data_IF_733676881538
#
_entry.id   IF_733676881538
#
_cell.length_a   1.000
_cell.length_b   1.000
_cell.length_c   1.000
_cell.angle_alpha   90.00
_cell.angle_beta   90.00
_cell.angle_gamma   90.00
#
_symmetry.space_group_name_H-M   'P 1'
#
loop_
_entity.id
_entity.type
_entity.pdbx_description
1 polymer ?
#
# COMPACT_ATOMS: atom_id res chain seq x y z
N UNK A 1 7.36 -53.09 11.28
CA UNK A 1 7.34 -52.02 11.73
C UNK A 1 7.93 -51.20 10.93
N UNK A 2 6.86 -50.10 10.85
CA UNK A 2 7.10 -48.79 10.37
C UNK A 2 7.74 -47.98 10.78
N UNK A 3 9.09 -47.63 10.46
CA UNK A 3 9.39 -46.14 11.08
C UNK A 3 9.21 -44.79 10.08
N UNK A 4 8.03 -44.23 10.47
CA UNK A 4 7.30 -42.91 10.37
C UNK A 4 8.08 -42.21 9.80
N UNK A 5 8.45 -41.33 8.42
CA UNK A 5 9.13 -40.26 8.25
C UNK A 5 8.38 -38.88 8.75
N UNK A 6 9.81 -38.59 9.79
CA UNK A 6 9.61 -36.67 10.50
C UNK A 6 9.59 -35.76 9.16
N UNK A 7 9.13 -35.72 7.87
CA UNK A 7 9.87 -34.49 7.22
C UNK A 7 9.06 -32.90 8.03
N UNK A 8 10.62 -32.90 8.27
CA UNK A 8 10.34 -31.11 9.08
C UNK A 8 9.74 -30.54 7.68
N UNK A 9 8.26 -30.47 7.40
CA UNK A 9 7.88 -29.59 7.26
C UNK A 9 8.07 -27.67 7.23
N UNK A 10 9.90 -27.74 6.81
CA UNK A 10 9.98 -26.29 6.55
C UNK A 10 9.37 -25.24 5.57
N UNK A 11 8.09 -25.27 5.68
CA UNK A 11 7.37 -23.90 5.02
C UNK A 11 6.57 -22.71 5.77
N UNK A 12 6.18 -21.50 5.18
CA UNK A 12 7.43 -20.67 4.59
C UNK A 12 7.30 -19.58 5.18
N UNK A 13 8.10 -18.96 5.74
CA UNK A 13 8.22 -17.56 5.83
C UNK A 13 9.30 -16.91 4.39
N UNK A 14 8.64 -16.51 3.15
CA UNK A 14 9.09 -15.81 2.35
C UNK A 14 9.49 -14.48 2.93
N UNK A 15 10.77 -14.60 3.27
CA UNK A 15 12.07 -14.01 3.63
C UNK A 15 12.56 -13.60 2.29
N UNK A 16 12.34 -12.58 1.84
CA UNK A 16 13.50 -12.00 0.66
C UNK A 16 15.19 -12.45 1.18
N UNK A 17 15.57 -13.19 0.45
CA UNK A 17 16.89 -12.79 0.49
C UNK A 17 17.94 -11.72 0.55
N UNK A 18 17.22 -10.79 1.88
CA UNK A 18 18.43 -9.83 2.61
C UNK A 18 19.28 -10.38 3.08
N UNK A 19 20.48 -10.83 2.82
CA UNK A 19 21.25 -10.93 3.81
C UNK A 19 21.51 -10.10 4.62
N UNK A 20 20.81 -10.91 6.11
CA UNK A 20 21.24 -10.57 7.47
C UNK A 20 22.73 -10.39 7.93
N UNK A 21 23.09 -9.58 7.99
CA UNK A 21 24.38 -9.55 8.89
C UNK A 21 24.73 -9.45 10.48
N UNK A 22 23.97 -9.08 11.16
CA UNK A 22 24.04 -9.03 12.55
C UNK A 22 23.18 -9.80 13.40
N UNK A 23 22.69 -10.14 14.50
CA UNK A 23 21.16 -10.44 15.41
C UNK A 23 21.94 -10.20 16.74
N UNK A 24 21.53 -9.43 17.60
CA UNK A 24 21.52 -9.21 18.57
C UNK A 24 20.08 -8.56 19.34
N UNK A 25 20.28 -8.99 20.95
CA UNK A 25 19.16 -8.61 22.00
C UNK A 25 19.47 -7.28 22.59
N UNK A 26 18.51 -6.65 22.30
CA UNK A 26 18.27 -5.24 22.91
C UNK A 26 16.89 -4.59 22.73
N UNK A 27 16.60 -4.20 24.34
CA UNK A 27 15.65 -3.31 25.00
C UNK A 27 14.27 -4.40 24.78
N UNK A 28 14.77 -6.24 24.92
CA UNK A 28 13.57 -6.57 24.35
C UNK A 28 13.33 -6.97 22.57
N UNK A 29 14.29 -6.88 21.84
CA UNK A 29 13.77 -6.74 20.85
C UNK A 29 15.16 -7.66 20.14
N UNK A 30 14.38 -8.67 19.47
CA UNK A 30 15.95 -9.33 18.63
C UNK A 30 15.88 -8.46 17.35
N UNK A 31 17.13 -7.84 17.11
CA UNK A 31 17.23 -6.91 16.24
C UNK A 31 17.65 -7.59 14.29
N UNK A 32 17.48 -7.64 13.48
CA UNK A 32 17.70 -8.22 12.09
C UNK A 32 17.94 -7.04 11.19
N UNK A 33 19.05 -6.43 11.06
CA UNK A 33 19.61 -5.59 10.23
C UNK A 33 19.74 -5.95 8.24
N UNK A 34 18.95 -5.62 7.23
CA UNK A 34 19.08 -5.79 5.94
C UNK A 34 19.56 -4.12 5.31
N UNK A 35 20.04 -4.37 3.73
CA UNK A 35 20.30 -3.62 3.03
C UNK A 35 19.52 -2.19 3.22
N UNK A 36 18.14 -2.19 3.41
CA UNK A 36 17.38 -1.02 3.78
C UNK A 36 16.56 -1.11 4.67
N UNK A 37 16.82 -2.04 5.37
CA UNK A 37 15.30 -2.59 6.48
C UNK A 37 15.63 -2.99 7.45
N UNK A 38 14.89 -2.73 9.03
CA UNK A 38 15.38 -3.34 10.21
C UNK A 38 14.06 -3.58 10.81
N UNK A 39 14.67 -4.85 11.04
CA UNK A 39 13.59 -5.61 12.02
C UNK A 39 13.78 -5.25 13.51
N UNK A 40 12.69 -4.74 14.11
CA UNK A 40 12.81 -5.26 15.66
C UNK A 40 11.80 -6.10 15.94
N UNK A 41 11.92 -7.39 16.50
CA UNK A 41 11.08 -8.37 16.45
C UNK A 41 11.37 -8.77 18.15
N UNK A 42 9.69 -8.48 18.62
CA UNK A 42 9.80 -9.14 20.14
C UNK A 42 10.43 -10.18 20.49
N UNK A 43 11.21 -9.88 21.98
CA UNK A 43 11.55 -11.82 22.25
C UNK A 43 10.81 -12.60 22.16
N UNK A 44 9.55 -12.18 22.70
CA UNK A 44 8.05 -13.15 22.91
C UNK A 44 7.84 -13.59 21.52
N UNK A 45 7.23 -12.93 20.86
CA UNK A 45 6.90 -13.09 19.14
C UNK A 45 7.01 -14.56 19.05
N UNK A 46 7.88 -15.17 19.10
CA UNK A 46 7.89 -16.95 18.99
C UNK A 46 6.99 -17.78 19.73
N UNK A 47 6.82 -17.31 20.91
CA UNK A 47 5.83 -17.75 21.73
C UNK A 47 4.20 -18.15 21.25
N UNK A 48 4.07 -16.94 20.96
CA UNK A 48 3.11 -16.53 20.24
C UNK A 48 2.31 -16.78 18.85
N UNK A 49 2.74 -17.89 18.49
CA UNK A 49 2.67 -18.58 16.54
C UNK A 49 1.35 -19.78 16.20
N UNK A 50 0.60 -20.46 17.35
CA UNK A 50 -0.44 -21.15 17.48
C UNK A 50 -1.67 -20.12 17.18
N UNK A 51 -2.21 -20.54 15.35
CA UNK A 51 -3.61 -19.76 15.62
C UNK A 51 -4.68 -20.21 16.71
N UNK A 52 -5.72 -19.38 16.65
CA UNK A 52 -6.90 -19.59 17.18
C UNK A 52 -7.56 -20.66 16.83
N UNK A 53 -8.14 -21.59 17.72
CA UNK A 53 -8.95 -22.86 17.96
C UNK A 53 -10.16 -22.78 18.23
N UNK A 54 -11.40 -23.14 17.86
CA UNK A 54 -12.44 -23.84 18.33
C UNK A 54 -12.38 -24.86 19.63
N UNK A 55 -13.03 -24.75 20.49
CA UNK A 55 -13.27 -25.63 21.20
C UNK A 55 -13.31 -27.29 21.19
N UNK A 56 -13.41 -27.78 19.77
CA UNK A 56 -12.92 -29.15 19.53
C UNK A 56 -11.33 -28.91 18.57
N UNK A 57 -10.69 -27.77 18.62
CA UNK A 57 -9.36 -28.08 18.41
C UNK A 57 -8.69 -27.57 17.04
N UNK A 58 -10.63 -27.15 16.57
CA UNK A 58 -9.96 -27.09 15.15
C UNK A 58 -9.77 -25.19 14.42
N UNK A 59 -8.78 -25.30 13.84
CA UNK A 59 -8.24 -23.80 13.70
C UNK A 59 -9.52 -22.70 13.03
N UNK A 60 -9.77 -21.59 13.19
CA UNK A 60 -10.52 -20.68 12.92
C UNK A 60 -10.18 -20.41 11.47
N UNK A 61 -10.90 -20.53 10.42
CA UNK A 61 -10.29 -20.14 8.72
C UNK A 61 -10.87 -18.91 8.77
N UNK A 62 -9.85 -18.19 8.66
CA UNK A 62 -10.34 -16.81 7.97
C UNK A 62 -10.45 -16.00 9.26
N UNK A 63 -9.71 -15.76 10.44
CA UNK A 63 -10.05 -14.26 11.27
C UNK A 63 -9.63 -13.32 10.77
N UNK A 64 -10.39 -12.49 10.52
CA UNK A 64 -9.95 -11.07 9.57
C UNK A 64 -9.95 -10.67 10.92
N UNK A 65 -8.58 -9.57 10.94
CA UNK A 65 -8.49 -8.13 11.89
C UNK A 65 -8.85 -7.27 11.07
N UNK A 66 -9.98 -6.93 11.11
CA UNK A 66 -10.73 -5.85 11.14
C UNK A 66 -11.08 -4.44 11.79
N UNK A 67 -9.81 -4.60 13.16
CA UNK A 67 -10.42 -3.42 14.01
C UNK A 67 -9.20 -2.60 13.70
N UNK A 68 -9.74 -1.33 12.37
CA UNK A 68 -8.23 -0.66 12.75
C UNK A 68 -8.40 0.17 13.78
N UNK A 69 -6.69 0.70 14.56
CA UNK A 69 -6.58 1.42 15.85
C UNK A 69 -7.52 2.59 15.79
N UNK A 70 -7.78 3.47 16.28
CA UNK A 70 -8.51 4.49 16.67
C UNK A 70 -7.31 5.71 15.94
N UNK A 71 -7.19 6.38 15.35
CA UNK A 71 -6.35 7.20 14.87
C UNK A 71 -6.30 8.12 15.69
N UNK A 72 -7.08 8.86 16.62
CA UNK A 72 -6.95 9.75 17.81
C UNK A 72 -6.00 9.16 18.39
N UNK A 73 -6.21 7.92 19.16
CA UNK A 73 -5.56 7.05 19.68
C UNK A 73 -4.20 6.75 19.45
N UNK A 74 -3.74 6.38 18.23
CA UNK A 74 -2.70 5.83 17.65
C UNK A 74 -1.75 7.25 17.59
N UNK A 75 -2.15 8.84 16.83
CA UNK A 75 -1.51 9.63 17.03
C UNK A 75 -0.95 10.26 18.37
N UNK A 76 -2.10 10.36 19.71
CA UNK A 76 -1.41 10.10 20.62
C UNK A 76 -0.39 9.87 21.70
N UNK A 77 -0.37 8.58 21.51
CA UNK A 77 0.75 7.47 21.57
C UNK A 77 2.25 7.84 21.02
N UNK A 78 2.18 7.92 19.41
CA UNK A 78 3.11 8.16 18.62
C UNK A 78 4.11 9.21 19.26
N UNK A 79 3.19 10.65 18.80
CA UNK A 79 3.40 12.33 19.55
C UNK A 79 3.92 11.58 21.29
N UNK A 80 3.84 10.94 21.90
CA UNK A 80 4.01 10.85 23.23
C UNK A 80 5.33 10.36 23.41
N UNK A 81 5.17 9.58 22.97
CA UNK A 81 6.80 8.47 23.47
C UNK A 81 7.80 8.65 21.17
N UNK A 82 7.64 9.35 20.38
CA UNK A 82 8.50 10.01 19.41
C UNK A 82 8.29 10.95 19.01
N UNK A 83 9.86 11.59 18.75
CA UNK A 83 9.73 13.09 18.47
C UNK A 83 9.28 13.12 16.86
N UNK A 84 9.26 14.28 16.92
CA UNK A 84 8.68 15.07 15.56
C UNK A 84 10.16 14.58 14.68
N UNK A 85 11.64 14.83 14.27
CA UNK A 85 12.05 14.33 13.67
C UNK A 85 12.52 12.91 13.60
N UNK A 86 12.04 12.24 14.61
CA UNK A 86 11.60 10.28 14.42
C UNK A 86 11.06 9.99 13.75
N UNK A 87 9.76 10.68 13.87
CA UNK A 87 8.53 10.60 12.87
C UNK A 87 9.09 10.93 11.73
N UNK A 88 9.59 11.75 11.34
CA UNK A 88 9.52 12.56 9.81
C UNK A 88 10.65 11.68 9.09
N UNK A 89 11.59 11.18 9.97
CA UNK A 89 12.73 10.73 9.00
C UNK A 89 12.50 9.19 8.79
N UNK A 90 11.49 8.71 9.74
CA UNK A 90 11.08 7.37 8.78
C UNK A 90 9.94 7.58 8.20
N UNK A 91 9.51 8.13 8.08
CA UNK A 91 8.33 8.84 7.06
C UNK A 91 8.80 9.20 5.70
N UNK A 92 10.22 9.73 5.94
CA UNK A 92 10.85 10.31 4.10
C UNK A 92 11.32 8.74 3.37
N UNK A 93 11.78 7.61 4.40
CA UNK A 93 12.62 6.58 3.74
C UNK A 93 11.64 5.82 3.76
N UNK A 94 10.43 5.70 4.30
CA UNK A 94 9.19 4.12 3.93
C UNK A 94 8.29 4.39 5.36
N UNK A 95 6.88 3.90 5.03
CA UNK A 95 5.88 3.26 6.49
C UNK A 95 6.62 2.88 7.36
N UNK A 96 6.66 3.07 8.12
CA UNK A 96 6.82 1.40 9.25
C UNK A 96 5.75 0.84 9.77
N UNK A 97 5.82 0.06 10.24
CA UNK A 97 4.59 -0.95 10.39
C UNK A 97 5.41 -1.22 11.96
N UNK A 98 3.70 -1.70 12.41
CA UNK A 98 4.12 -2.15 13.53
C UNK A 98 3.32 -3.96 13.53
N UNK A 99 3.81 -4.93 13.78
CA UNK A 99 2.89 -6.12 13.69
C UNK A 99 2.80 -7.00 15.29
N UNK A 100 1.57 -6.74 15.45
CA UNK A 100 1.06 -7.41 16.80
C UNK A 100 0.13 -8.88 16.80
N UNK A 101 1.23 -9.59 18.20
CA UNK A 101 0.29 -10.90 18.66
C UNK A 101 -1.08 -10.37 19.12
N UNK A 102 -2.35 -10.60 19.28
CA UNK A 102 -3.42 -10.39 19.80
C UNK A 102 -3.87 -11.84 20.82
N UNK A 103 -3.86 -11.70 22.04
CA UNK A 103 -5.01 -12.74 22.68
C UNK A 103 -6.17 -13.16 22.29
N UNK A 104 -7.04 -14.37 22.62
CA UNK A 104 -8.45 -14.45 22.54
C UNK A 104 -9.61 -13.54 23.26
N UNK A 105 -8.73 -13.05 24.30
CA UNK A 105 -9.20 -11.67 25.01
C UNK A 105 -8.73 -10.18 24.48
N UNK A 106 -8.29 -10.48 23.58
CA UNK A 106 -8.38 -8.96 22.60
C UNK A 106 -7.00 -8.26 22.91
N UNK A 107 -5.98 -8.94 23.85
CA UNK A 107 -4.75 -8.40 24.19
C UNK A 107 -3.66 -8.23 23.77
N UNK A 108 -2.75 -7.00 23.33
CA UNK A 108 -1.98 -7.38 22.49
C UNK A 108 -0.71 -7.78 23.62
N UNK A 109 -0.10 -9.24 23.38
CA UNK A 109 1.00 -9.78 24.25
C UNK A 109 1.98 -9.33 23.52
N UNK A 110 2.93 -9.12 22.18
CA UNK A 110 3.64 -9.12 21.73
C UNK A 110 3.40 -8.08 20.58
N UNK A 111 4.47 -7.22 20.28
CA UNK A 111 4.84 -6.06 19.34
C UNK A 111 6.28 -6.29 18.51
N UNK A 112 6.10 -6.30 17.24
CA UNK A 112 7.32 -6.34 16.47
C UNK A 112 7.80 -5.25 15.36
N UNK A 113 8.68 -4.25 15.11
CA UNK A 113 8.42 -3.22 14.03
C UNK A 113 8.74 -4.01 13.10
N UNK A 114 8.57 -3.52 11.72
CA UNK A 114 9.52 -3.11 10.15
C UNK A 114 9.84 -1.78 10.10
N UNK A 115 11.00 -1.53 9.80
CA UNK A 115 11.57 -0.04 10.17
C UNK A 115 12.13 -0.22 8.53
N UNK A 116 11.84 1.21 7.18
CA UNK A 116 12.71 1.21 6.34
C UNK A 116 13.51 2.23 6.32
N UNK A 117 14.41 1.33 7.13
CA UNK A 117 15.95 2.23 7.39
C UNK A 117 17.07 1.39 7.35
N UNK A 118 18.14 1.94 7.06
CA UNK A 118 19.42 0.72 7.26
C UNK A 118 19.75 0.93 8.74
N UNK A 119 19.59 1.42 9.77
CA UNK A 119 20.05 1.51 11.12
C UNK A 119 18.88 2.25 11.69
N UNK A 120 18.65 1.56 13.46
CA UNK A 120 18.12 2.29 14.51
C UNK A 120 19.29 2.96 15.30
N UNK A 121 19.21 4.01 16.35
CA UNK A 121 19.75 4.35 16.86
C UNK A 121 19.42 3.97 18.54
N UNK A 122 20.34 3.77 19.45
CA UNK A 122 19.75 3.34 21.00
C UNK A 122 18.90 4.00 21.28
N UNK A 123 18.95 5.08 21.38
CA UNK A 123 18.02 6.69 21.76
C UNK A 123 16.39 5.56 21.58
N UNK A 124 16.50 5.38 19.60
CA UNK A 124 15.11 4.92 19.09
C UNK A 124 14.47 4.06 19.44
N UNK A 125 16.01 3.20 20.13
CA UNK A 125 15.61 1.84 20.62
C UNK A 125 14.57 1.05 21.75
N UNK A 126 15.01 2.52 22.56
CA UNK A 126 14.56 2.91 23.77
C UNK A 126 13.16 3.52 23.26
N UNK A 127 12.51 4.67 22.35
CA UNK A 127 11.28 5.02 22.05
C UNK A 127 10.49 3.54 21.67
N UNK A 128 10.91 2.82 20.48
CA UNK A 128 10.28 1.85 20.22
C UNK A 128 9.58 0.82 21.13
N UNK A 129 10.51 0.16 22.15
CA UNK A 129 10.38 -0.18 23.52
C UNK A 129 9.53 0.54 24.49
N UNK A 130 9.94 1.68 24.59
CA UNK A 130 8.33 2.41 25.55
C UNK A 130 6.84 2.52 24.36
N UNK A 131 6.92 2.51 23.18
CA UNK A 131 5.75 2.48 22.45
C UNK A 131 5.38 1.30 22.38
N UNK A 132 5.96 0.03 22.10
CA UNK A 132 5.74 -1.63 22.16
C UNK A 132 4.87 -1.49 23.73
N UNK A 133 5.27 -0.78 24.83
CA UNK A 133 4.52 -1.44 26.40
C UNK A 133 3.49 -0.34 26.47
N UNK A 134 3.31 0.80 25.30
CA UNK A 134 1.65 1.65 25.39
C UNK A 134 1.33 0.88 24.55
N UNK A 135 1.32 0.75 23.39
CA UNK A 135 0.53 -0.12 22.99
C UNK A 135 -0.14 -1.61 23.24
N UNK A 136 0.38 -2.24 24.12
CA UNK A 136 0.16 -3.39 25.01
C UNK A 136 -1.11 -2.97 26.29
N UNK A 137 -0.61 -1.70 26.73
CA UNK A 137 -1.64 -0.85 28.09
C UNK A 137 -2.70 -0.19 27.31
N UNK A 138 -2.60 0.39 26.24
CA UNK A 138 -4.22 0.97 25.62
C UNK A 138 -4.76 0.75 24.50
N UNK A 139 -4.28 -0.06 23.89
CA UNK A 139 -4.83 -0.82 22.74
C UNK A 139 -5.74 -1.91 22.93
N UNK A 140 -7.11 -1.73 23.02
CA UNK A 140 -8.23 -3.42 23.57
C UNK A 140 -8.44 -3.66 22.05
N UNK A 141 -8.12 -4.66 20.97
CA UNK A 141 -9.31 -5.34 20.28
C UNK A 141 -10.26 -6.18 20.58
N UNK A 142 -11.34 -5.89 19.63
CA UNK A 142 -12.61 -6.31 19.79
C UNK A 142 -12.64 -7.37 18.83
N UNK A 143 -12.23 -8.72 19.49
CA UNK A 143 -12.39 -9.76 18.84
C UNK A 143 -13.39 -10.70 19.08
N UNK A 144 -14.21 -10.98 17.49
CA UNK A 144 -15.30 -11.23 17.53
C UNK A 144 -15.09 -13.17 16.53
N UNK A 145 -15.72 -14.20 16.91
CA UNK A 145 -15.41 -15.67 15.95
C UNK A 145 -16.65 -16.10 15.65
N UNK A 146 -16.70 -16.35 14.77
CA UNK A 146 -18.53 -16.51 14.09
C UNK A 146 -19.25 -17.66 14.35
N UNK A 147 -18.22 -18.71 15.05
CA UNK A 147 -19.07 -19.91 15.55
C UNK A 147 -18.85 -19.72 16.68
N UNK A 148 -18.85 -19.24 17.73
CA UNK A 148 -18.32 -19.08 19.20
C UNK A 148 -16.77 -19.04 19.60
N UNK A 149 -17.10 -19.45 20.67
CA UNK A 149 -15.61 -18.90 21.25
C UNK A 149 -14.49 -18.91 21.32
N UNK A 150 -13.26 -18.78 20.89
CA UNK A 150 -11.88 -19.53 20.70
C UNK A 150 -11.10 -19.67 22.87
N UNK A 151 -10.48 -21.05 22.29
CA UNK A 151 -10.11 -21.29 23.51
C UNK A 151 -8.86 -21.35 24.06
N UNK A 152 -7.70 -20.96 22.69
CA UNK A 152 -5.92 -20.60 22.87
C UNK A 152 -5.86 -20.24 21.77
N UNK A 153 -4.67 -19.75 21.88
CA UNK A 153 -4.07 -18.93 20.05
C UNK A 153 -3.90 -17.45 20.14
N UNK A 154 -3.26 -17.29 19.03
CA UNK A 154 -3.38 -15.64 18.93
C UNK A 154 -3.42 -15.33 17.46
N UNK A 155 -3.89 -14.17 17.11
CA UNK A 155 -4.21 -13.17 15.98
C UNK A 155 -3.30 -12.17 15.73
N UNK A 156 -3.01 -11.93 14.34
CA UNK A 156 -2.12 -11.24 14.28
C UNK A 156 -2.64 -9.96 13.55
N UNK A 157 -2.15 -8.67 14.19
CA UNK A 157 -2.33 -7.47 13.58
C UNK A 157 -1.47 -6.48 13.56
N UNK A 158 -1.82 -5.85 12.49
CA UNK A 158 -0.60 -4.80 11.36
C UNK A 158 -1.42 -3.61 11.74
N UNK A 159 -0.88 -2.67 12.05
CA UNK A 159 -0.70 -1.21 11.37
C UNK A 159 -0.17 -0.34 11.51
N UNK A 160 0.12 0.38 9.98
CA UNK A 160 1.04 1.68 9.73
C UNK A 160 1.04 2.72 10.76
N UNK A 161 2.55 2.97 10.83
CA UNK A 161 2.86 3.86 12.19
C UNK A 161 2.93 5.11 11.32
N UNK A 162 2.76 6.16 11.96
CA UNK A 162 3.15 7.77 11.47
C UNK A 162 1.90 7.66 10.39
N UNK A 163 1.12 7.36 9.77
CA UNK A 163 0.36 7.50 8.65
C UNK A 163 -1.55 6.96 9.11
N UNK A 164 -2.25 7.82 9.40
CA UNK A 164 -3.59 7.81 10.07
C UNK A 164 -4.34 7.97 8.86
N UNK A 165 -5.51 6.58 8.90
CA UNK A 165 -6.57 6.49 8.16
C UNK A 165 -7.62 7.44 8.50
N UNK A 166 -7.87 8.96 8.11
CA UNK A 166 -8.93 9.46 8.11
C UNK A 166 -9.78 9.34 7.58
N UNK A 167 -9.91 8.51 6.75
CA UNK A 167 -11.72 8.43 5.64
C UNK A 167 -11.19 7.22 4.68
N UNK A 168 -12.50 6.38 4.79
CA UNK A 168 -12.66 5.36 3.44
C UNK A 168 -13.92 5.72 3.18
N UNK A 169 -13.99 5.29 2.29
CA UNK A 169 -15.73 5.40 1.40
C UNK A 169 -15.94 4.61 0.10
N UNK A 170 -16.50 3.41 0.00
CA UNK A 170 -16.74 2.71 -1.44
C UNK A 170 -18.20 3.19 -1.88
N UNK A 171 -18.11 4.22 -2.92
CA UNK A 171 -19.12 4.48 -3.65
C UNK A 171 -19.47 3.48 -4.70
N UNK A 172 -21.13 3.28 -4.82
CA UNK A 172 -22.06 2.48 -5.74
C UNK A 172 -21.17 2.01 -7.12
N UNK A 173 -20.81 3.02 -7.73
CA UNK A 173 -20.05 3.76 -8.44
C UNK A 173 -18.48 2.60 -8.87
N UNK A 174 -18.30 2.06 -7.96
CA UNK A 174 -16.98 0.80 -8.14
C UNK A 174 -15.89 1.60 -8.02
N UNK A 175 -16.01 2.64 -7.14
CA UNK A 175 -14.35 3.49 -6.43
C UNK A 175 -14.68 3.08 -4.86
N UNK A 176 -13.38 2.93 -4.54
CA UNK A 176 -12.71 3.47 -3.38
C UNK A 176 -11.94 4.55 -2.71
N UNK A 177 -12.46 5.30 -1.98
CA UNK A 177 -11.42 6.40 -1.73
C UNK A 177 -11.06 5.95 -0.41
N UNK A 178 -9.67 6.29 0.03
CA UNK A 178 -9.33 5.53 1.29
C UNK A 178 -8.22 7.28 1.25
N UNK A 179 -8.68 8.15 2.57
CA UNK A 179 -7.40 9.18 3.14
C UNK A 179 -6.97 8.75 3.90
N UNK A 180 -5.39 9.25 3.84
CA UNK A 180 -4.58 8.87 5.30
C UNK A 180 -3.81 10.16 5.29
N UNK A 181 -3.95 10.80 6.86
CA UNK A 181 -3.19 11.88 7.24
C UNK A 181 -1.64 11.44 7.41
N UNK A 182 -0.85 12.35 6.67
CA UNK A 182 0.56 12.06 6.57
C UNK A 182 1.69 13.01 7.20
N UNK A 183 2.68 12.89 8.23
CA UNK A 183 3.47 14.03 8.95
C UNK A 183 4.33 14.27 7.21
N UNK A 184 4.14 15.68 7.45
CA UNK A 184 5.32 16.37 6.29
C UNK A 184 6.36 17.51 6.47
N UNK A 185 6.24 18.03 7.91
CA UNK A 185 6.89 18.76 8.71
C UNK A 185 6.32 19.23 10.15
N UNK A 186 6.99 19.50 11.08
CA UNK A 186 6.77 20.11 12.32
C UNK A 186 5.29 20.67 12.42
N UNK A 187 4.30 20.22 12.99
CA UNK A 187 2.80 20.48 13.19
C UNK A 187 2.72 20.47 11.71
N UNK A 188 2.78 19.86 10.38
CA UNK A 188 2.50 19.81 9.23
C UNK A 188 2.00 18.65 8.89
N UNK A 189 0.60 18.47 8.81
CA UNK A 189 0.23 17.11 8.06
C UNK A 189 -0.53 17.58 6.53
N UNK A 190 -0.43 16.23 5.92
CA UNK A 190 -0.67 16.51 4.42
C UNK A 190 -1.65 15.21 4.97
N UNK A 191 -2.94 15.40 4.09
CA UNK A 191 -3.79 14.35 3.47
C UNK A 191 -3.75 13.85 2.35
N UNK A 192 -3.36 12.46 2.07
CA UNK A 192 -3.34 11.62 1.01
C UNK A 192 -4.13 11.18 0.29
N UNK A 193 -4.83 11.03 -0.47
CA UNK A 193 -6.48 9.93 -0.63
C UNK A 193 -5.83 9.54 -2.27
N UNK A 194 -6.22 8.06 -2.15
CA UNK A 194 -6.05 7.29 -3.53
C UNK A 194 -7.42 6.64 -3.39
N UNK A 195 -7.86 7.19 -5.01
CA UNK A 195 -9.23 6.64 -5.30
C UNK A 195 -8.99 5.57 -6.17
N UNK A 196 -9.06 4.34 -6.07
CA UNK A 196 -8.98 3.19 -6.72
C UNK A 196 -10.04 2.61 -7.11
N UNK A 197 -10.25 2.26 -8.57
CA UNK A 197 -11.30 1.33 -8.92
C UNK A 197 -11.01 0.05 -8.90
N UNK A 198 -12.32 -0.72 -8.57
CA UNK A 198 -12.05 -2.27 -7.89
C UNK A 198 -11.43 -3.05 -9.14
N UNK A 199 -11.07 -2.69 -10.14
CA UNK A 199 -10.47 -3.19 -11.06
C UNK A 199 -8.60 -3.12 -11.26
N UNK A 200 -8.19 -1.97 -10.54
CA UNK A 200 -7.04 -1.79 -10.54
C UNK A 200 -6.17 -2.23 -9.71
N UNK A 201 -6.79 -3.28 -9.02
CA UNK A 201 -5.48 -4.13 -8.39
C UNK A 201 -5.25 -5.20 -8.62
N UNK A 202 -6.18 -5.63 -9.75
CA UNK A 202 -6.69 -6.70 -10.17
C UNK A 202 -5.66 -6.57 -11.39
N UNK A 203 -5.55 -5.54 -12.34
CA UNK A 203 -4.56 -5.85 -13.73
C UNK A 203 -3.30 -5.35 -13.36
N UNK A 204 -3.01 -4.16 -12.29
CA UNK A 204 -1.72 -4.04 -12.29
C UNK A 204 -0.29 -4.69 -12.14
N UNK A 205 -1.17 -5.86 -11.72
CA UNK A 205 0.15 -7.01 -11.73
C UNK A 205 0.43 -8.19 -12.94
N UNK A 206 -0.35 -8.16 -14.30
CA UNK A 206 -0.70 -8.68 -15.25
C UNK A 206 0.50 -7.81 -16.39
N UNK A 207 1.29 -8.27 -16.35
CA UNK A 207 2.30 -7.88 -17.13
C UNK A 207 1.87 -8.68 -18.49
N UNK A 208 2.18 -7.42 -19.65
CA UNK A 208 2.77 -7.50 -21.22
C UNK A 208 2.82 -9.02 -21.77
N UNK A 209 2.45 -9.89 -22.48
CA UNK A 209 2.44 -11.07 -22.56
C UNK A 209 2.73 -11.15 -24.58
N UNK A 210 3.25 -11.72 -24.86
CA UNK A 210 3.39 -12.49 -26.31
C UNK A 210 2.30 -13.73 -26.57
N UNK A 211 1.71 -14.11 -27.90
CA UNK A 211 1.26 -15.26 -28.24
C UNK A 211 1.32 -16.85 -27.39
N UNK A 212 2.44 -16.58 -27.14
CA UNK A 212 2.83 -17.78 -26.34
C UNK A 212 2.68 -17.97 -25.32
N UNK A 213 2.26 -16.87 -24.51
CA UNK A 213 2.66 -16.47 -23.35
C UNK A 213 3.57 -15.95 -22.38
N UNK A 214 4.91 -15.71 -23.36
CA UNK A 214 6.26 -15.17 -22.40
C UNK A 214 5.82 -13.76 -22.39
N UNK A 215 6.22 -13.31 -20.94
CA UNK A 215 6.55 -11.62 -20.90
C UNK A 215 7.46 -11.43 -21.81
N UNK A 216 6.53 -10.08 -22.66
CA UNK A 216 7.20 -9.20 -23.34
C UNK A 216 8.45 -8.47 -22.11
N UNK A 217 9.72 -7.77 -22.92
CA UNK A 217 10.67 -7.28 -21.98
C UNK A 217 10.65 -6.46 -23.08
N UNK A 218 11.80 -5.16 -22.88
CA UNK A 218 12.22 -4.52 -23.57
C UNK A 218 11.59 -3.00 -23.50
N UNK A 219 12.46 -2.09 -24.17
CA UNK A 219 11.86 -0.74 -24.58
C UNK A 219 9.90 -0.87 -24.89
N UNK A 220 9.65 -0.06 -24.44
CA UNK A 220 7.80 0.42 -24.44
C UNK A 220 7.98 1.75 -25.25
N UNK A 221 7.72 1.54 -25.99
CA UNK A 221 6.66 2.77 -27.23
C UNK A 221 5.65 2.61 -27.24
N UNK A 222 4.77 3.72 -27.32
CA UNK A 222 3.01 3.83 -27.86
C UNK A 222 3.27 4.94 -28.13
N UNK A 223 1.95 5.66 -28.83
CA UNK A 223 1.31 7.08 -29.56
C UNK A 223 0.36 7.21 -28.90
N UNK A 224 0.70 8.29 -27.90
CA UNK A 224 -0.95 8.85 -27.13
C UNK A 224 -1.42 10.29 -28.06
N UNK A 225 -2.14 9.88 -28.56
CA UNK A 225 -2.93 10.72 -29.81
C UNK A 225 -4.23 12.00 -29.37
N UNK A 226 -4.14 11.31 -28.01
CA UNK A 226 -5.77 12.00 -28.04
C UNK A 226 -6.03 12.64 -26.60
N UNK A 227 -4.86 13.82 -26.44
CA UNK A 227 -4.57 14.84 -25.26
C UNK A 227 -5.94 15.87 -25.43
N UNK A 228 -6.32 16.30 -26.64
CA UNK A 228 -7.52 17.47 -26.73
C UNK A 228 -9.11 16.69 -26.63
N UNK A 229 -8.98 15.01 -26.86
CA UNK A 229 -9.89 14.43 -26.40
C UNK A 229 -10.18 14.32 -24.50
N UNK A 230 -9.30 14.08 -23.84
CA UNK A 230 -9.18 14.16 -22.48
C UNK A 230 -9.10 15.82 -21.93
N UNK A 231 -8.96 16.72 -22.52
CA UNK A 231 -9.57 17.70 -22.13
C UNK A 231 -11.15 18.23 -22.46
N UNK A 232 -11.49 18.12 -23.57
CA UNK A 232 -12.81 17.74 -23.61
C UNK A 232 -13.85 16.95 -22.43
N UNK A 233 -13.23 15.74 -22.50
CA UNK A 233 -13.94 14.93 -21.56
C UNK A 233 -14.09 15.30 -19.97
N UNK A 234 -12.81 16.60 -19.22
CA UNK A 234 -12.44 16.87 -18.47
C UNK A 234 -13.51 18.33 -18.18
N UNK A 235 -13.15 19.00 -19.22
CA UNK A 235 -14.04 20.39 -19.11
C UNK A 235 -15.78 20.14 -19.18
N UNK A 236 -16.12 18.90 -19.80
CA UNK A 236 -17.25 18.11 -19.96
C UNK A 236 -18.31 18.13 -18.78
N UNK A 237 -17.23 17.51 -18.03
CA UNK A 237 -17.13 17.02 -16.40
C UNK A 237 -17.56 17.75 -15.16
N UNK A 238 -16.43 18.66 -15.64
CA UNK A 238 -15.44 18.95 -13.92
C UNK A 238 -15.77 21.12 -14.30
N UNK A 239 -16.21 22.21 -13.78
CA UNK A 239 -16.05 23.28 -13.56
C UNK A 239 -15.20 23.39 -13.68
N UNK A 240 -14.56 24.82 -13.97
CA UNK A 240 -13.34 25.42 -13.78
C UNK A 240 -12.95 25.51 -12.18
N UNK A 241 -13.62 25.71 -11.50
CA UNK A 241 -13.74 25.85 -9.76
C UNK A 241 -13.01 24.60 -9.67
N UNK A 242 -14.22 23.52 -9.84
CA UNK A 242 -13.60 22.13 -9.51
C UNK A 242 -12.25 21.64 -9.93
N UNK A 243 -11.97 22.30 -11.16
CA UNK A 243 -10.44 22.06 -11.80
C UNK A 243 -9.92 22.28 -11.13
N UNK A 244 -9.84 23.53 -10.86
CA UNK A 244 -8.14 24.56 -10.30
C UNK A 244 -8.13 24.05 -8.83
N UNK A 245 -9.51 23.41 -7.99
CA UNK A 245 -9.71 22.45 -6.84
C UNK A 245 -8.61 21.10 -6.92
N UNK A 246 -9.29 20.53 -8.20
CA UNK A 246 -8.36 19.48 -8.34
C UNK A 246 -6.82 19.56 -8.70
N UNK A 247 -6.47 20.44 -9.20
CA UNK A 247 -4.92 20.80 -9.76
C UNK A 247 -4.31 21.22 -8.61
N UNK A 248 -5.18 21.73 -7.28
CA UNK A 248 -4.28 22.30 -6.02
C UNK A 248 -4.34 21.19 -4.96
N UNK A 249 -4.91 20.02 -5.60
CA UNK A 249 -4.47 18.62 -4.40
C UNK A 249 -3.09 17.91 -5.33
N UNK A 250 -2.64 18.49 -6.66
CA UNK A 250 -1.92 17.89 -7.35
C UNK A 250 -2.18 17.15 -8.05
N UNK A 251 -3.64 16.26 -8.62
CA UNK A 251 -4.07 15.42 -8.44
C UNK A 251 -3.09 14.46 -10.06
N UNK A 252 -2.85 13.10 -9.55
CA UNK A 252 -2.35 12.17 -10.35
C UNK A 252 -3.06 10.65 -10.64
N UNK A 253 -3.62 10.50 -11.73
CA UNK A 253 -4.19 9.84 -12.85
C UNK A 253 -3.20 8.51 -13.41
N UNK A 254 -3.24 7.32 -13.12
CA UNK A 254 -2.80 5.97 -13.04
C UNK A 254 -3.91 5.58 -14.43
N UNK A 255 -3.16 5.07 -15.70
CA UNK A 255 -4.32 4.67 -16.31
C UNK A 255 -3.79 3.19 -16.44
N UNK A 256 -4.54 2.39 -16.33
CA UNK A 256 -4.36 0.88 -16.64
C UNK A 256 -5.04 0.48 -17.91
N UNK A 257 -3.84 0.14 -19.03
CA UNK A 257 -4.53 0.34 -20.41
C UNK A 257 -4.11 -1.58 -21.02
N UNK A 258 -5.10 -1.49 -21.82
CA UNK A 258 -4.70 -2.89 -22.77
C UNK A 258 -3.40 -3.35 -23.68
N UNK A 259 -2.85 -3.66 -23.22
CA UNK A 259 -1.51 -3.65 -23.82
C UNK A 259 -1.86 -3.85 -25.38
N UNK A 260 -2.79 -5.20 -25.85
CA UNK A 260 -3.26 -5.01 -26.84
C UNK A 260 -4.14 -4.62 -27.70
N UNK A 261 -5.16 -3.86 -26.90
CA UNK A 261 -6.15 -2.98 -27.64
C UNK A 261 -5.53 -1.67 -27.60
N UNK A 262 -5.36 -1.29 -26.41
CA UNK A 262 -5.05 0.75 -26.12
C UNK A 262 -6.29 0.92 -25.72
N UNK A 263 -7.07 0.27 -24.84
CA UNK A 263 -8.21 0.65 -24.21
C UNK A 263 -8.08 0.61 -23.04
N UNK A 264 -8.20 1.56 -22.07
CA UNK A 264 -8.48 1.57 -20.54
C UNK A 264 -9.14 0.63 -19.89
N UNK A 265 -8.26 -0.15 -19.44
CA UNK A 265 -9.09 -0.88 -18.18
C UNK A 265 -9.86 -0.86 -16.37
N UNK A 266 -8.87 -0.08 -16.42
CA UNK A 266 -9.38 0.75 -15.05
C UNK A 266 -7.78 1.89 -14.63
N UNK A 267 -9.26 2.91 -13.39
CA UNK A 267 -7.63 3.58 -12.96
C UNK A 267 -7.60 4.25 -11.71
N UNK A 268 -6.93 4.61 -11.54
CA UNK A 268 -6.94 5.16 -10.08
C UNK A 268 -5.77 6.75 -10.26
N UNK A 269 -6.66 7.52 -8.93
CA UNK A 269 -6.91 8.97 -8.92
C UNK A 269 -5.84 8.94 -7.18
N UNK A 270 -4.97 9.53 -8.00
CA UNK A 270 -3.89 9.77 -6.45
C UNK A 270 -4.48 11.66 -6.36
N UNK A 271 -4.54 11.79 -5.09
CA UNK A 271 -4.82 13.29 -4.32
C UNK A 271 -3.37 13.35 -3.33
N UNK A 272 -2.15 14.01 -3.45
CA UNK A 272 -1.42 14.22 -2.54
C UNK A 272 -1.35 15.04 -1.20
N UNK A 273 -2.08 16.02 -1.88
CA UNK A 273 -2.30 17.15 -0.93
C UNK A 273 -3.69 18.28 -0.96
N UNK A 274 -4.70 16.86 0.04
CA UNK A 274 -5.75 17.37 0.13
C UNK A 274 -6.29 17.92 1.65
N UNK A 275 -7.13 19.46 1.32
CA UNK A 275 -7.27 19.96 2.90
C UNK A 275 -8.58 19.03 3.51
N UNK A 276 -9.85 18.20 2.63
CA UNK A 276 -10.94 18.11 2.91
C UNK A 276 -11.01 17.16 2.18
N UNK A 277 -10.99 15.97 2.30
CA UNK A 277 -11.18 14.30 1.30
C UNK A 277 -13.03 14.80 0.99
N UNK A 278 -13.62 15.64 1.58
CA UNK A 278 -15.39 16.01 1.39
C UNK A 278 -15.25 16.57 -0.15
N UNK A 279 -14.19 17.55 -0.44
CA UNK A 279 -14.44 18.26 -1.51
C UNK A 279 -14.05 17.09 -2.91
N UNK A 280 -13.61 15.85 -2.94
CA UNK A 280 -13.38 15.07 -3.64
C UNK A 280 -15.11 14.30 -4.17
N UNK A 281 -15.29 14.63 -5.56
CA UNK A 281 -16.78 14.40 -5.96
C UNK A 281 -16.45 12.87 -6.33
N UNK A 282 -16.73 11.88 -5.84
CA UNK A 282 -16.57 10.35 -6.86
C UNK A 282 -17.78 10.31 -7.73
N UNK A 283 -18.92 10.79 -8.02
CA UNK A 283 -19.80 10.67 -8.61
C UNK A 283 -18.90 11.18 -10.25
N UNK A 284 -18.69 12.35 -9.98
CA UNK A 284 -17.83 13.33 -11.44
C UNK A 284 -16.79 12.14 -11.77
N UNK A 285 -15.73 11.95 -10.72
CA UNK A 285 -14.54 10.97 -10.85
C UNK A 285 -15.02 9.70 -11.75
N UNK A 286 -16.57 9.33 -11.49
CA UNK A 286 -16.91 8.03 -12.07
C UNK A 286 -17.41 8.24 -13.43
N UNK A 287 -18.48 9.36 -13.68
CA UNK A 287 -18.22 9.88 -15.09
C UNK A 287 -17.00 9.98 -15.93
N UNK A 288 -15.78 10.47 -15.26
CA UNK A 288 -14.82 10.41 -15.83
C UNK A 288 -14.37 9.20 -16.64
N UNK A 289 -14.27 8.53 -15.53
CA UNK A 289 -13.72 7.25 -15.77
C UNK A 289 -14.41 6.38 -16.74
N UNK A 290 -15.47 6.50 -16.97
CA UNK A 290 -16.78 5.88 -17.58
C UNK A 290 -16.12 6.50 -18.88
N UNK A 291 -16.16 7.70 -19.93
CA UNK A 291 -15.64 8.38 -20.66
C UNK A 291 -14.81 8.11 -21.11
N UNK A 292 -13.20 8.43 -20.18
CA UNK A 292 -12.32 8.07 -20.78
C UNK A 292 -12.26 6.40 -21.24
N UNK A 293 -12.58 5.64 -20.43
CA UNK A 293 -12.55 4.22 -20.98
C UNK A 293 -13.12 4.10 -22.50
N UNK A 294 -13.96 5.07 -22.99
CA UNK A 294 -14.77 4.73 -23.75
C UNK A 294 -14.08 5.16 -25.35
N UNK A 295 -12.77 5.73 -24.68
CA UNK A 295 -11.96 6.86 -25.89
C UNK A 295 -10.63 5.96 -26.10
N UNK A 296 -10.29 5.86 -27.26
CA UNK A 296 -8.86 5.50 -27.73
C UNK A 296 -8.00 6.28 -27.31
N UNK A 297 -7.00 6.35 -26.06
CA UNK A 297 -6.25 7.32 -25.73
C UNK A 297 -4.42 6.61 -26.47
N UNK A 298 -5.06 5.39 -26.38
CA UNK A 298 -3.09 5.01 -26.74
C UNK A 298 -2.96 4.17 -28.09
N UNK A 299 -2.04 4.35 -29.13
CA UNK A 299 -1.99 4.35 -29.72
C UNK A 299 -0.57 2.87 -30.18
N UNK A 300 -0.43 2.00 -31.02
CA UNK A 300 1.06 1.59 -32.02
C UNK A 300 2.04 1.59 -30.60
N UNK A 301 1.26 0.83 -29.25
CA UNK A 301 1.82 -0.03 -28.01
C UNK A 301 2.42 -1.18 -28.54
N UNK A 302 4.02 -1.01 -28.78
CA UNK A 302 5.01 -1.74 -28.71
C UNK A 302 6.21 -2.02 -27.80
N UNK A 303 6.51 -3.06 -27.15
CA UNK A 303 7.54 -3.92 -27.02
C UNK A 303 8.89 -4.17 -27.80
N UNK A 304 9.93 -3.43 -27.53
CA UNK A 304 10.99 -3.42 -28.73
C UNK A 304 10.62 -3.89 -30.04
N UNK A 305 9.57 -3.43 -30.65
CA UNK A 305 8.96 -3.22 -31.75
C UNK A 305 7.59 -4.87 -31.87
N UNK A 306 7.62 -5.04 -30.65
CA UNK A 306 6.53 -6.30 -31.00
C UNK A 306 5.26 -5.96 -30.00
N UNK A 307 4.34 -6.59 -30.65
CA UNK A 307 2.88 -6.48 -30.05
C UNK A 307 2.74 -7.38 -28.72
N UNK A 308 1.89 -6.83 -27.76
CA UNK A 308 1.17 -7.75 -27.07
C UNK A 308 -0.18 -8.44 -27.47
N UNK A 309 -0.04 -9.61 -26.97
CA UNK A 309 -1.41 -10.71 -27.33
C UNK A 309 -2.36 -10.17 -26.15
N UNK A 310 -2.03 -10.35 -24.63
CA UNK A 310 -1.98 -9.83 -23.34
C UNK A 310 -1.87 -9.19 -22.35
N UNK A 311 -1.75 -8.68 -21.69
CA UNK A 311 -1.85 -8.06 -19.99
C UNK A 311 -1.96 -6.36 -20.72
N UNK A 312 -1.32 -5.78 -19.89
CA UNK A 312 -1.68 -4.31 -19.39
C UNK A 312 -0.22 -3.47 -19.23
N UNK A 313 -0.22 -1.97 -19.72
CA UNK A 313 0.92 -1.01 -19.35
C UNK A 313 0.17 -0.32 -18.52
N UNK A 314 1.20 0.17 -17.77
CA UNK A 314 1.07 1.15 -16.89
C UNK A 314 1.55 2.86 -17.08
N UNK A 315 0.15 3.56 -17.32
CA UNK A 315 0.70 4.91 -17.78
C UNK A 315 0.20 6.11 -16.58
N UNK A 316 1.08 7.23 -15.83
CA UNK A 316 0.69 7.88 -15.39
C UNK A 316 0.25 9.34 -15.64
N UNK A 317 -0.26 10.10 -15.81
CA UNK A 317 -0.58 11.69 -16.08
C UNK A 317 -0.65 12.83 -14.65
N UNK A 318 -0.20 13.77 -14.77
CA UNK A 318 -1.11 14.80 -14.14
C UNK A 318 -1.61 15.37 -14.60
N UNK A 319 -3.11 15.10 -14.30
CA UNK A 319 -4.67 15.67 -14.63
C UNK A 319 -4.93 16.86 -14.37
N UNK A 320 -5.55 17.90 -15.31
CA UNK A 320 -6.67 19.14 -14.32
C UNK A 320 -5.70 19.95 -14.14
N UNK A 321 -4.06 20.10 -14.62
CA UNK A 321 -3.65 21.44 -15.08
C UNK A 321 -2.73 21.93 -16.16
N UNK A 322 -3.03 23.60 -16.02
CA UNK A 322 -2.80 24.11 -17.30
C UNK A 322 -1.52 23.41 -18.12
N UNK A 323 -0.58 22.74 -16.99
CA UNK A 323 0.30 22.41 -17.46
C UNK A 323 0.73 20.70 -17.62
N UNK A 324 -0.04 20.27 -18.47
CA UNK A 324 -0.50 18.58 -18.53
C UNK A 324 1.21 18.24 -19.16
N UNK A 325 1.68 17.81 -17.76
CA UNK A 325 2.94 16.91 -17.74
C UNK A 325 2.65 15.54 -17.98
N UNK A 326 3.43 14.67 -18.58
CA UNK A 326 3.46 13.49 -18.33
C UNK A 326 4.17 13.42 -17.04
N UNK A 327 4.18 13.15 -15.80
CA UNK A 327 4.76 13.52 -14.83
C UNK A 327 5.86 11.91 -14.26
N UNK A 328 6.78 11.90 -15.56
CA UNK A 328 7.74 10.93 -15.37
C UNK A 328 8.51 10.95 -13.91
N UNK A 329 7.68 10.48 -12.87
CA UNK A 329 8.22 10.28 -11.49
C UNK A 329 7.67 8.88 -10.72
N UNK A 330 7.94 7.86 -10.92
CA UNK A 330 7.28 6.53 -10.51
C UNK A 330 8.16 6.65 -9.04
N UNK A 331 7.68 7.30 -8.45
CA UNK A 331 8.25 6.87 -6.57
C UNK A 331 8.13 5.26 -6.17
N UNK A 332 9.32 4.64 -6.32
CA UNK A 332 8.72 3.34 -5.70
C UNK A 332 8.90 2.02 -6.67
N UNK A 333 9.34 2.47 -8.09
CA UNK A 333 9.72 1.27 -8.78
C UNK A 333 10.97 0.59 -8.31
N UNK A 334 12.32 1.00 -7.84
CA UNK A 334 13.33 0.58 -7.48
C UNK A 334 13.24 -0.96 -6.39
N UNK A 335 11.79 -1.12 -5.91
CA UNK A 335 12.00 -2.73 -5.28
C UNK A 335 10.51 -3.62 -5.55
N UNK A 336 9.80 -2.75 -7.14
CA UNK A 336 8.93 -3.94 -7.73
C UNK A 336 9.95 -4.30 -8.72
N UNK A 337 10.40 -5.65 -8.68
CA UNK A 337 10.66 -6.40 -9.50
C UNK A 337 10.56 -6.85 -10.89
N UNK A 338 9.11 -6.61 -10.80
CA UNK A 338 8.18 -6.64 -11.88
C UNK A 338 7.88 -5.34 -13.00
N UNK A 339 8.73 -4.32 -12.35
CA UNK A 339 8.65 -3.00 -13.49
C UNK A 339 10.11 -1.83 -13.18
N UNK A 340 10.95 -2.78 -12.83
CA UNK A 340 12.34 -1.77 -12.48
C UNK A 340 13.13 -2.03 -13.20
N UNK A 341 13.14 -1.77 -15.14
CA UNK A 341 13.88 -1.67 -16.12
C UNK A 341 13.28 -1.17 -17.56
N UNK A 342 12.48 -0.33 -17.46
CA UNK A 342 11.48 0.16 -18.86
C UNK A 342 12.14 1.46 -18.92
N UNK A 343 13.22 1.43 -20.18
CA UNK A 343 13.01 2.95 -20.69
C UNK A 343 11.45 3.02 -21.68
N UNK A 344 10.88 4.37 -21.34
CA UNK A 344 9.73 4.98 -21.91
C UNK A 344 10.06 5.79 -23.31
N UNK A 345 9.30 5.55 -23.98
CA UNK A 345 9.66 6.61 -25.45
C UNK A 345 7.95 6.41 -25.68
N UNK A 346 7.67 7.86 -24.93
CA UNK A 346 6.23 8.37 -25.39
C UNK A 346 6.32 8.68 -26.73
N UNK A 347 5.80 8.84 -28.36
CA UNK A 347 5.89 9.47 -29.19
C UNK A 347 4.68 10.38 -28.93
N UNK A 348 4.85 12.04 -28.63
CA UNK A 348 3.87 12.60 -28.45
C UNK A 348 3.72 13.33 -29.88
#
# INVERSE_FOLDING_TARGET
MMKMNYLMVVVSVLILQSTIYAQETQQGFIIQKGEKVVLLIDVNDCVYNSKPTTLKGMPYPNLFDSNPMDPALQKKMERSVFTAEVIMRHMHVGTPNAYCKVDTAGNIVAVSFKLFTPDVSPEELVMFAAYREQLKKEVDYMVSFPNGMATAGYLSANFIMFSYKQFSHENPNGFRLDCNESYVDQDVAIIHCDCDDYNHTVYRNLSARDESGKQLEGTLSFRFSAQGELSEIEQSIFTPQQQQLLSSFNTRVTFIVSAQSGKVAAMNFQFPRVTDPSLIDLEALGQFRDRVKNVMLYEQILYDGKKAASGYLIHRLRMFSPERKTDYFISNLRDHTILNGRNFLIME
#
